data_IF_477304746331
#
_entry.id   IF_477304746331
#
_cell.length_a   1.000
_cell.length_b   1.000
_cell.length_c   1.000
_cell.angle_alpha   90.00
_cell.angle_beta   90.00
_cell.angle_gamma   90.00
#
_symmetry.space_group_name_H-M   'P 1'
#
loop_
_entity.id
_entity.type
_entity.pdbx_description
1 polymer ?
#
# COMPACT_ATOMS: atom_id res chain seq x y z
N UNK A 1 2.45 4.24 -19.87
CA UNK A 1 2.19 2.69 -20.81
C UNK A 1 0.85 2.33 -20.27
N UNK A 2 0.31 1.80 -21.29
CA UNK A 2 -1.45 0.76 -21.26
C UNK A 2 -0.82 -0.25 -21.10
N UNK A 3 -1.12 -0.76 -19.43
CA UNK A 3 -1.23 -1.87 -19.59
C UNK A 3 -2.29 -2.73 -20.10
N UNK A 4 -2.30 -4.28 -20.49
CA UNK A 4 -3.52 -4.64 -20.35
C UNK A 4 -4.57 -5.36 -19.39
N UNK A 5 -5.93 -5.28 -18.94
CA UNK A 5 -6.26 -5.76 -17.92
C UNK A 5 -6.30 -7.58 -17.64
N UNK A 6 -6.69 -7.68 -19.12
CA UNK A 6 -6.26 -9.87 -19.12
C UNK A 6 -4.90 -9.82 -18.85
N UNK A 7 -3.99 -9.12 -18.74
CA UNK A 7 -2.78 -9.60 -18.23
C UNK A 7 -2.37 -9.86 -17.03
N UNK A 8 -2.94 -8.58 -16.37
CA UNK A 8 -3.13 -8.64 -14.83
C UNK A 8 -4.16 -9.75 -14.28
N UNK A 9 -5.18 -9.49 -14.69
CA UNK A 9 -5.75 -10.81 -14.37
C UNK A 9 -5.45 -12.21 -14.71
N UNK A 10 -4.66 -12.54 -15.51
CA UNK A 10 -4.30 -13.92 -15.91
C UNK A 10 -2.93 -13.94 -14.98
N UNK A 11 -1.63 -12.95 -14.80
CA UNK A 11 -0.90 -12.63 -13.74
C UNK A 11 -1.39 -12.92 -12.07
N UNK A 12 -2.58 -13.02 -11.44
CA UNK A 12 -3.17 -12.88 -10.66
C UNK A 12 -3.51 -14.47 -10.45
N UNK A 13 -3.96 -14.94 -11.68
CA UNK A 13 -4.74 -16.70 -11.67
C UNK A 13 -3.26 -17.68 -11.28
N UNK A 14 -2.56 -17.30 -12.45
CA UNK A 14 -1.11 -17.82 -12.35
C UNK A 14 -0.44 -17.37 -10.74
N UNK A 15 -0.64 -16.40 -10.12
CA UNK A 15 -0.20 -16.32 -8.97
C UNK A 15 -0.19 -17.53 -7.91
N UNK A 16 -1.76 -17.90 -7.83
CA UNK A 16 -2.63 -18.26 -7.38
C UNK A 16 -2.23 -20.12 -7.59
N UNK A 17 -2.52 -20.14 -8.82
CA UNK A 17 -1.77 -21.80 -9.08
C UNK A 17 -0.31 -22.15 -8.61
N UNK A 18 0.32 -21.15 -8.82
CA UNK A 18 1.87 -20.73 -8.28
C UNK A 18 1.86 -21.18 -6.26
N UNK A 19 0.69 -21.03 -5.37
CA UNK A 19 0.77 -21.16 -4.46
C UNK A 19 1.00 -19.94 -3.30
N UNK A 20 1.64 -18.82 -4.74
CA UNK A 20 1.09 -18.15 -3.50
C UNK A 20 0.17 -17.27 -2.74
N UNK A 21 0.11 -17.44 -1.28
CA UNK A 21 -1.06 -16.87 -0.49
C UNK A 21 -0.52 -15.90 0.61
N UNK A 22 -1.37 -14.95 0.92
CA UNK A 22 -2.46 -14.37 0.30
C UNK A 22 -2.04 -13.66 -0.96
N UNK A 23 -2.98 -13.76 -2.28
CA UNK A 23 -2.68 -12.50 -3.05
C UNK A 23 -3.93 -11.33 -2.45
N UNK A 24 -2.58 -10.22 -2.53
CA UNK A 24 -3.54 -8.84 -2.38
C UNK A 24 -3.51 -7.95 -3.34
N UNK A 25 -4.72 -7.88 -3.87
CA UNK A 25 -4.29 -6.89 -5.15
C UNK A 25 -4.59 -4.98 -4.57
N UNK A 26 -4.11 -4.29 -5.25
CA UNK A 26 -3.87 -2.91 -4.87
C UNK A 26 -4.59 -2.16 -5.84
N UNK A 27 -5.80 -1.23 -5.35
CA UNK A 27 -6.32 -0.50 -6.02
C UNK A 27 -6.24 1.09 -5.74
N UNK A 28 -6.00 2.23 -6.61
CA UNK A 28 -6.20 3.92 -6.41
C UNK A 28 -7.05 3.99 -6.82
N UNK A 29 -8.05 4.56 -6.09
CA UNK A 29 -9.35 5.59 -6.59
C UNK A 29 -9.06 6.86 -7.05
N UNK A 30 -9.27 7.12 -8.35
CA UNK A 30 -9.76 8.72 -8.40
C UNK A 30 -10.70 8.90 -9.02
N UNK A 31 -11.46 10.06 -8.43
CA UNK A 31 -12.39 10.13 -8.93
C UNK A 31 -12.53 10.84 -10.18
N UNK A 32 -13.94 10.65 -11.07
CA UNK A 32 -14.02 10.70 -12.01
C UNK A 32 -13.59 10.03 -13.40
N UNK A 33 -12.73 8.67 -12.81
CA UNK A 33 -11.71 7.89 -13.86
C UNK A 33 -11.79 6.64 -13.17
N UNK A 34 -12.29 5.92 -12.35
CA UNK A 34 -12.75 4.89 -11.33
C UNK A 34 -13.44 4.90 -10.45
N UNK A 35 -13.73 5.70 -9.72
CA UNK A 35 -14.71 5.71 -8.63
C UNK A 35 -15.96 4.74 -8.80
N UNK A 36 -16.57 4.63 -9.81
CA UNK A 36 -17.76 3.44 -10.63
C UNK A 36 -17.42 2.31 -10.08
N UNK A 37 -15.98 1.72 -10.13
CA UNK A 37 -15.75 0.73 -9.89
C UNK A 37 -15.65 0.16 -8.63
N UNK A 38 -15.60 0.66 -7.50
CA UNK A 38 -15.13 1.05 -6.32
C UNK A 38 -16.07 -0.39 -5.41
N UNK A 39 -17.50 -0.71 -6.19
CA UNK A 39 -17.86 -1.98 -5.60
C UNK A 39 -17.95 -3.26 -6.23
N UNK A 40 -17.29 -3.08 -7.40
CA UNK A 40 -16.85 -4.45 -8.39
C UNK A 40 -15.59 -4.87 -7.45
N UNK A 41 -15.01 -4.11 -6.88
CA UNK A 41 -13.67 -4.64 -6.59
C UNK A 41 -13.59 -4.70 -5.22
N UNK A 42 -14.87 -4.45 -4.45
CA UNK A 42 -15.57 -4.83 -2.98
C UNK A 42 -15.86 -6.46 -3.59
N UNK A 43 -17.04 -6.27 -4.48
CA UNK A 43 -17.61 -7.86 -4.82
C UNK A 43 -16.48 -8.91 -5.22
N UNK A 44 -15.10 -8.68 -5.50
CA UNK A 44 -14.10 -9.58 -5.42
C UNK A 44 -13.78 -10.27 -4.47
N UNK A 45 -13.89 -9.95 -3.10
CA UNK A 45 -13.54 -10.48 -2.13
C UNK A 45 -14.96 -11.65 -1.56
N UNK A 46 -16.08 -11.23 -1.93
CA UNK A 46 -16.82 -12.54 -2.48
C UNK A 46 -16.34 -13.42 -3.03
N UNK A 47 -16.74 -13.51 -4.67
CA UNK A 47 -16.62 -14.25 -5.64
C UNK A 47 -15.27 -15.36 -5.57
N UNK A 48 -13.57 -14.28 -5.70
CA UNK A 48 -12.78 -14.55 -5.78
C UNK A 48 -11.91 -14.95 -4.95
N UNK A 49 -12.38 -14.21 -3.75
CA UNK A 49 -11.55 -14.47 -2.24
C UNK A 49 -10.37 -13.42 -2.59
N UNK A 50 -10.53 -12.34 -3.17
CA UNK A 50 -9.36 -11.29 -3.04
C UNK A 50 -9.70 -10.71 -1.85
N UNK A 51 -8.23 -10.37 -1.72
CA UNK A 51 -8.04 -9.45 -0.13
C UNK A 51 -7.56 -7.92 -1.14
N UNK A 52 -8.26 -7.23 -0.99
CA UNK A 52 -8.26 -5.86 -2.30
C UNK A 52 -7.83 -4.72 -0.97
N UNK A 53 -7.00 -3.99 -1.72
CA UNK A 53 -6.87 -2.59 -0.73
C UNK A 53 -7.12 -2.03 -1.55
N UNK A 54 -7.61 -0.27 -1.28
CA UNK A 54 -7.82 0.58 -1.38
C UNK A 54 -6.71 1.91 -1.38
N UNK A 55 -6.21 2.54 -1.90
CA UNK A 55 -5.29 3.40 -1.51
C UNK A 55 -5.56 4.73 -2.02
N UNK A 56 -5.75 5.92 -0.90
CA UNK A 56 -5.97 6.98 -1.53
C UNK A 56 -4.60 7.55 -2.65
N UNK A 57 -5.14 8.59 -3.54
CA UNK A 57 -3.94 9.11 -4.27
C UNK A 57 -3.05 9.91 -3.71
N UNK A 58 -1.66 9.70 -3.83
CA UNK A 58 -1.03 10.75 -3.20
C UNK A 58 -0.95 11.90 -4.28
N UNK A 59 -0.66 13.17 -3.40
CA UNK A 59 -0.70 14.11 -4.60
C UNK A 59 0.22 14.72 -5.27
N UNK A 60 0.35 14.28 -6.61
CA UNK A 60 1.41 14.29 -7.29
C UNK A 60 0.88 15.36 -8.43
N UNK A 61 1.54 16.48 -8.95
CA UNK A 61 1.02 17.62 -9.80
C UNK A 61 0.14 16.58 -11.10
N UNK A 62 -0.88 17.50 -11.26
CA UNK A 62 -1.27 16.95 -12.64
C UNK A 62 -2.27 15.56 -12.62
N UNK A 63 -2.18 14.94 -11.48
CA UNK A 63 -3.56 13.54 -11.16
C UNK A 63 -4.58 14.20 -10.89
N UNK A 64 -5.56 13.49 -10.77
CA UNK A 64 -6.84 13.60 -10.66
C UNK A 64 -7.25 13.94 -9.10
N UNK A 65 -8.46 13.97 -8.67
CA UNK A 65 -8.59 14.43 -7.22
C UNK A 65 -8.77 12.99 -6.68
N UNK A 66 -8.18 12.56 -5.25
CA UNK A 66 -8.39 11.59 -4.54
C UNK A 66 -9.58 11.41 -3.87
N UNK A 67 -10.14 10.17 -3.22
CA UNK A 67 -11.12 9.86 -2.98
C UNK A 67 -10.96 9.36 -1.38
N UNK A 68 -11.35 9.80 -0.63
CA UNK A 68 -11.09 10.13 1.17
C UNK A 68 -11.46 8.38 1.70
N UNK A 69 -10.92 7.64 2.37
CA UNK A 69 -10.95 6.31 2.47
C UNK A 69 -12.51 6.54 3.28
N UNK A 70 -12.69 7.43 3.97
CA UNK A 70 -14.10 7.18 4.68
C UNK A 70 -15.32 6.99 4.07
N UNK A 71 -15.16 8.48 2.53
CA UNK A 71 -16.53 7.81 1.31
C UNK A 71 -16.15 6.25 0.93
N UNK A 72 -15.00 5.59 0.69
CA UNK A 72 -14.33 4.40 0.05
C UNK A 72 -15.84 3.40 0.83
N UNK A 73 -15.20 3.43 2.38
CA UNK A 73 -15.79 3.14 3.14
C UNK A 73 -17.89 3.31 3.07
N UNK A 74 -18.53 4.18 3.13
CA UNK A 74 -19.97 4.51 2.81
C UNK A 74 -20.17 3.85 1.62
N UNK A 75 -19.35 3.73 1.04
CA UNK A 75 -19.86 3.25 -0.63
C UNK A 75 -19.32 1.61 -0.59
N UNK A 76 -18.81 1.13 0.17
CA UNK A 76 -18.43 -0.54 0.03
C UNK A 76 -19.82 -0.92 1.49
N UNK A 77 -20.13 0.29 2.31
CA UNK A 77 -21.11 -0.18 3.30
C UNK A 77 -22.30 -0.90 2.72
N UNK A 78 -22.65 -0.48 1.59
CA UNK A 78 -23.56 -0.84 0.98
C UNK A 78 -23.82 -2.30 0.77
N UNK A 79 -23.11 -3.11 0.65
CA UNK A 79 -22.52 -4.13 0.60
C UNK A 79 -22.67 -5.38 1.66
N UNK A 80 -22.22 -4.79 2.85
CA UNK A 80 -22.67 -4.76 3.91
C UNK A 80 -21.85 -4.63 5.09
N UNK A 81 -21.81 -4.54 6.12
CA UNK A 81 -21.22 -3.83 7.26
C UNK A 81 -19.73 -4.72 7.47
N UNK A 82 -19.00 -3.91 7.42
CA UNK A 82 -17.56 -3.68 7.45
C UNK A 82 -16.48 -3.82 8.80
N UNK A 83 -16.48 -5.10 9.11
CA UNK A 83 -15.81 -5.59 10.57
C UNK A 83 -14.22 -4.78 10.53
N UNK A 84 -13.69 -4.46 11.77
CA UNK A 84 -12.83 -4.51 11.08
C UNK A 84 -11.83 -5.89 11.77
N UNK A 85 -10.74 -6.21 10.76
CA UNK A 85 -10.02 -7.52 10.60
C UNK A 85 -9.54 -7.94 12.69
N UNK A 86 -8.73 -8.81 13.32
CA UNK A 86 -8.18 -8.84 14.24
C UNK A 86 -6.62 -8.81 13.56
N UNK A 87 -5.68 -8.52 14.57
CA UNK A 87 -4.51 -8.48 13.94
C UNK A 87 -3.93 -10.35 14.09
N UNK A 88 -4.85 -11.13 13.95
CA UNK A 88 -4.09 -12.57 14.33
C UNK A 88 -4.63 -12.98 12.97
N UNK A 89 -5.49 -12.56 11.77
CA UNK A 89 -5.94 -13.03 10.79
C UNK A 89 -4.69 -13.37 9.76
N UNK A 90 -3.57 -13.13 10.24
CA UNK A 90 -2.44 -13.75 9.20
C UNK A 90 -2.61 -13.34 7.72
N UNK A 91 -3.09 -12.04 7.09
CA UNK A 91 -3.16 -11.33 6.29
C UNK A 91 -2.90 -9.95 5.94
N UNK A 92 -2.69 -9.61 7.47
CA UNK A 92 -1.84 -8.53 7.83
C UNK A 92 -0.28 -8.26 7.91
N UNK A 93 0.09 -8.08 7.15
CA UNK A 93 1.52 -7.95 6.90
C UNK A 93 2.16 -6.44 7.76
N UNK A 94 3.45 -6.20 7.87
CA UNK A 94 4.02 -4.98 8.56
C UNK A 94 3.91 -3.79 7.23
N UNK A 95 2.38 -4.18 6.94
CA UNK A 95 2.14 -2.78 6.10
C UNK A 95 1.35 -1.89 6.56
N UNK A 96 0.96 -0.67 6.54
CA UNK A 96 0.21 0.59 6.77
C UNK A 96 -1.57 0.29 6.69
N UNK A 97 -1.87 -0.76 6.19
CA UNK A 97 -3.16 -1.37 5.79
C UNK A 97 -4.15 -1.49 7.13
N UNK A 98 -5.28 -0.80 6.95
CA UNK A 98 -6.01 -1.35 7.63
C UNK A 98 -6.94 -1.98 7.55
N UNK A 99 -7.32 -3.53 7.71
CA UNK A 99 -8.08 -4.06 6.92
C UNK A 99 -9.16 -4.71 8.31
N UNK A 100 -10.86 -4.46 7.51
CA UNK A 100 -12.10 -5.04 7.27
C UNK A 100 -12.20 -6.23 6.78
N UNK A 101 -13.32 -7.11 7.10
CA UNK A 101 -14.17 -7.88 6.81
C UNK A 101 -15.24 -7.31 6.46
N UNK A 102 -15.70 -7.99 5.35
CA UNK A 102 -17.52 -7.87 5.21
C UNK A 102 -18.30 -9.16 5.43
N UNK A 103 -19.39 -9.00 5.85
CA UNK A 103 -19.89 -10.15 6.31
C UNK A 103 -20.06 -11.04 5.22
N UNK A 104 -19.96 -12.81 5.28
CA UNK A 104 -19.96 -13.58 3.82
C UNK A 104 -18.81 -13.16 2.82
N UNK A 105 -17.87 -12.20 3.16
CA UNK A 105 -16.92 -12.65 2.03
C UNK A 105 -15.92 -13.08 2.44
N UNK A 106 -14.90 -13.95 1.99
CA UNK A 106 -13.69 -14.88 1.71
C UNK A 106 -12.44 -14.17 1.98
N UNK A 107 -12.37 -13.09 1.45
CA UNK A 107 -11.79 -12.23 1.19
C UNK A 107 -11.59 -10.92 2.08
N UNK A 108 -10.30 -10.33 2.14
CA UNK A 108 -10.73 -8.77 2.86
C UNK A 108 -10.69 -7.31 2.48
N UNK A 109 -10.88 -6.27 3.28
CA UNK A 109 -10.94 -4.85 2.49
C UNK A 109 -9.80 -4.21 3.02
N UNK A 110 -9.24 -3.73 2.69
CA UNK A 110 -7.74 -3.40 3.40
C UNK A 110 -7.78 -1.62 3.18
N UNK A 111 -7.47 -0.80 3.62
CA UNK A 111 -7.35 0.64 3.18
C UNK A 111 -5.78 1.25 3.92
N UNK A 112 -5.31 2.00 2.76
CA UNK A 112 -4.02 2.33 2.92
C UNK A 112 -4.75 4.01 2.82
N UNK A 113 -4.48 4.66 3.51
CA UNK A 113 -4.94 5.92 3.50
C UNK A 113 -3.71 7.52 4.10
N UNK A 114 -2.89 7.69 3.35
CA UNK A 114 -1.52 8.57 3.86
C UNK A 114 -2.10 10.09 3.79
N UNK A 115 -3.42 10.49 3.58
CA UNK A 115 -3.91 11.82 3.69
C UNK A 115 -4.72 12.10 4.72
N UNK A 116 -5.83 11.02 4.79
CA UNK A 116 -6.73 11.23 5.96
C UNK A 116 -6.60 10.59 7.26
N UNK A 117 -5.54 10.00 7.41
CA UNK A 117 -5.16 8.84 8.58
C UNK A 117 -4.37 10.08 9.14
N UNK A 118 -4.65 10.55 10.53
CA UNK A 118 -3.39 11.19 11.16
C UNK A 118 -2.63 10.47 12.05
N UNK A 119 -2.48 8.62 12.07
CA UNK A 119 -1.68 8.30 12.49
C UNK A 119 -0.88 6.97 11.55
N UNK A 120 -1.06 7.63 10.20
CA UNK A 120 -0.40 6.79 9.33
C UNK A 120 1.08 7.01 9.51
N UNK A 121 1.92 7.95 9.11
CA UNK A 121 3.28 8.30 9.04
C UNK A 121 3.70 7.70 10.79
N UNK A 122 2.89 7.78 11.68
CA UNK A 122 3.43 7.42 13.19
C UNK A 122 3.75 5.46 12.88
N UNK A 123 3.03 5.40 12.29
CA UNK A 123 3.21 3.92 11.92
C UNK A 123 3.73 3.53 10.75
N UNK A 124 4.52 4.24 10.05
CA UNK A 124 5.41 3.96 8.90
C UNK A 124 6.48 3.69 8.88
N UNK A 125 6.94 2.15 8.94
CA UNK A 125 7.88 1.34 8.90
C UNK A 125 8.70 1.66 7.64
N UNK A 126 8.60 1.91 6.47
CA UNK A 126 8.73 1.91 5.17
C UNK A 126 10.15 2.67 4.98
N UNK A 127 10.68 2.27 4.24
CA UNK A 127 12.17 3.18 3.65
C UNK A 127 12.49 2.51 2.53
N UNK A 128 12.88 3.75 1.58
CA UNK A 128 13.44 3.07 -0.22
C UNK A 128 14.97 3.16 -0.72
N UNK A 129 14.99 2.04 -1.15
CA UNK A 129 16.32 2.40 -1.89
C UNK A 129 16.27 2.64 -3.07
N UNK A 130 16.66 3.91 -3.53
CA UNK A 130 17.02 4.41 -4.99
C UNK A 130 17.97 3.72 -6.35
N UNK A 131 17.42 3.75 -7.42
CA UNK A 131 18.56 2.98 -8.33
C UNK A 131 20.34 3.48 -8.23
N UNK A 132 19.89 4.70 -7.95
CA UNK A 132 21.41 5.53 -7.68
C UNK A 132 21.97 4.76 -6.38
N UNK A 133 21.62 3.97 -5.09
CA UNK A 133 21.74 3.55 -3.98
C UNK A 133 21.73 4.60 -3.07
N UNK A 134 20.98 5.39 -2.78
CA UNK A 134 20.62 5.96 -1.85
C UNK A 134 19.38 5.67 -1.07
N UNK A 135 19.33 6.06 0.24
CA UNK A 135 18.36 5.65 0.97
C UNK A 135 17.32 6.95 1.54
N UNK A 136 16.08 6.58 1.29
CA UNK A 136 14.94 7.98 1.04
C UNK A 136 14.14 7.19 2.26
N UNK A 137 14.00 8.00 3.38
CA UNK A 137 13.20 7.89 4.70
C UNK A 137 11.63 7.65 4.34
N UNK A 138 11.05 8.55 3.44
CA UNK A 138 9.98 9.47 3.07
C UNK A 138 9.95 9.73 1.62
N UNK A 139 8.66 8.83 1.24
CA UNK A 139 8.28 9.07 -0.03
C UNK A 139 7.94 10.73 -0.76
N UNK A 140 7.61 11.15 0.08
CA UNK A 140 7.02 12.80 0.23
C UNK A 140 8.22 13.65 0.62
N UNK A 141 9.15 13.26 1.38
CA UNK A 141 10.29 13.87 1.97
C UNK A 141 11.81 13.96 1.13
N UNK A 142 11.80 15.19 0.83
CA UNK A 142 13.15 15.36 -0.07
C UNK A 142 14.45 14.91 0.34
N UNK A 143 14.45 14.08 1.71
CA UNK A 143 15.80 13.69 2.05
C UNK A 143 16.18 12.62 1.81
N UNK A 144 17.91 12.61 1.41
CA UNK A 144 18.32 11.30 1.04
C UNK A 144 19.62 10.97 1.52
N UNK A 145 19.94 9.65 2.17
CA UNK A 145 21.33 9.45 2.46
C UNK A 145 21.87 8.53 1.48
N UNK A 146 22.78 8.84 0.84
CA UNK A 146 23.93 8.01 -0.07
C UNK A 146 24.58 6.95 0.90
N UNK A 147 23.94 5.92 0.25
CA UNK A 147 25.26 4.44 0.84
C UNK A 147 25.93 3.65 -0.43
N UNK A 148 25.80 4.58 -1.94
CA UNK A 148 26.75 3.45 -2.50
C UNK A 148 27.97 4.26 -2.81
N UNK A 149 28.32 5.48 -2.57
CA UNK A 149 29.79 6.44 -2.59
C UNK A 149 30.59 5.75 -1.29
N UNK A 150 29.94 5.68 -0.33
CA UNK A 150 31.03 4.98 0.92
C UNK A 150 30.70 3.40 0.49
N UNK A 151 30.16 2.81 0.25
CA UNK A 151 29.82 1.46 -0.26
C UNK A 151 30.98 0.72 -0.88
N UNK A 152 31.27 2.19 -1.95
CA UNK A 152 32.45 1.45 -3.36
C UNK A 152 33.44 2.23 -2.96
N UNK A 153 33.39 3.21 -1.80
CA UNK A 153 34.72 3.57 -0.90
C UNK A 153 35.53 2.35 -0.19
N UNK A 154 35.14 1.52 -0.12
CA UNK A 154 35.13 0.39 1.12
C UNK A 154 34.70 0.74 2.66
N UNK A 155 33.66 1.65 2.68
CA UNK A 155 32.92 2.15 4.17
C UNK A 155 32.95 0.69 5.10
N UNK A 156 33.77 0.84 5.96
CA UNK A 156 33.41 -0.56 7.20
C UNK A 156 32.01 -0.73 7.54
N UNK A 157 31.72 -1.53 7.95
CA UNK A 157 30.03 -2.31 7.83
C UNK A 157 29.64 -1.11 9.04
N UNK A 158 30.47 -0.92 10.31
CA UNK A 158 29.50 0.03 11.12
C UNK A 158 29.68 1.76 10.62
N UNK A 159 29.98 2.02 9.52
CA UNK A 159 30.16 3.21 9.04
C UNK A 159 28.53 3.44 8.32
N UNK A 160 28.80 1.87 7.78
CA UNK A 160 27.27 2.14 6.89
C UNK A 160 26.04 1.58 7.66
N UNK A 161 25.86 1.44 8.58
CA UNK A 161 25.12 1.04 9.81
C UNK A 161 24.29 2.42 10.19
N UNK A 162 26.30 3.12 10.56
CA UNK A 162 25.55 4.54 10.84
C UNK A 162 24.52 5.52 9.93
N UNK A 163 24.90 5.46 8.93
CA UNK A 163 24.39 5.72 7.42
C UNK A 163 22.90 5.51 7.76
N UNK A 164 22.49 3.87 7.73
CA UNK A 164 21.15 3.36 7.67
C UNK A 164 20.24 3.92 8.85
N UNK A 165 21.30 3.53 9.91
CA UNK A 165 20.41 4.15 11.53
C UNK A 165 20.14 6.18 11.22
N UNK A 166 20.73 6.79 10.78
CA UNK A 166 20.86 8.16 10.42
C UNK A 166 19.09 8.32 9.77
N UNK A 167 19.84 7.50 8.47
CA UNK A 167 18.19 7.38 7.41
C UNK A 167 16.89 7.00 8.14
N UNK A 168 16.69 6.48 9.54
CA UNK A 168 15.80 5.95 10.34
C UNK A 168 15.70 7.01 11.18
N UNK A 169 16.11 7.60 12.05
CA UNK A 169 16.11 8.45 12.61
C UNK A 169 15.92 10.29 11.73
N UNK A 170 15.63 10.02 10.39
CA UNK A 170 15.17 11.53 9.74
C UNK A 170 14.09 11.26 9.41
N UNK A 171 13.50 9.79 9.37
CA UNK A 171 12.10 9.61 9.09
C UNK A 171 11.59 10.80 9.67
N UNK A 172 9.93 11.36 9.11
CA UNK A 172 9.43 13.15 9.69
C UNK A 172 8.32 12.02 10.67
N UNK A 173 8.41 12.50 11.77
CA UNK A 173 6.84 12.08 12.50
C UNK A 173 5.86 13.43 11.81
N UNK A 174 4.89 13.11 11.15
CA UNK A 174 3.81 14.38 11.00
C UNK A 174 2.35 13.61 11.62
#
# INVERSE_FOLDING_TARGET
RLGKLKDVLEGIEAAKEAGFQPVKVNTVIMRGINEDEILDFARMTYKDGWHVRFIELMPFKGMAEFVPSVELRQHISLLGKLEPCPDSIGITGNGPAMYYHLAGAQGTIGFISPLTDTSFCSRCNRMRLTPDGKLRPCLLGEDEIDLKVPLRNNASMEELKRLILKAVASKPEH
#
